data_IF_197399032158
#
_entry.id   IF_197399032158
#
_cell.length_a   1.000
_cell.length_b   1.000
_cell.length_c   1.000
_cell.angle_alpha   90.00
_cell.angle_beta   90.00
_cell.angle_gamma   90.00
#
_symmetry.space_group_name_H-M   'P 1'
#
loop_
_entity.id
_entity.type
_entity.pdbx_description
1 polymer ?
#
# COMPACT_ATOMS: atom_id res chain seq x y z
N UNK A 1 -21.91 -9.24 -2.94
CA UNK A 1 -20.60 -8.54 -2.67
C UNK A 1 -20.48 -7.16 -3.02
N UNK A 2 -20.17 -6.64 -1.60
CA UNK A 2 -20.61 -5.14 -1.68
C UNK A 2 -19.16 -4.87 -1.42
N UNK A 3 -18.38 -4.39 -2.75
CA UNK A 3 -17.26 -3.92 -2.81
C UNK A 3 -16.63 -2.64 -1.73
N UNK A 4 -16.01 -3.14 -0.99
CA UNK A 4 -14.79 -1.53 -0.29
C UNK A 4 -14.51 -0.53 -1.56
N UNK A 5 -14.68 0.37 -2.05
CA UNK A 5 -14.51 1.59 -2.72
C UNK A 5 -12.91 1.97 -2.01
N UNK A 6 -11.99 1.96 -2.82
CA UNK A 6 -10.77 2.35 -2.21
C UNK A 6 -10.51 3.59 -3.63
N UNK A 7 -10.96 4.76 -2.46
CA UNK A 7 -10.07 6.05 -3.60
C UNK A 7 -9.52 6.85 -3.09
N UNK A 8 -8.65 7.32 -4.32
CA UNK A 8 -7.20 8.06 -4.00
C UNK A 8 -7.89 8.98 -3.39
N UNK A 9 -7.06 9.71 -2.53
CA UNK A 9 -7.03 10.99 -1.74
C UNK A 9 -6.02 11.99 -2.17
N UNK A 10 -4.95 11.50 -2.14
CA UNK A 10 -3.33 12.42 -2.70
C UNK A 10 -2.20 11.75 -2.47
N UNK A 11 -1.38 11.91 -3.51
CA UNK A 11 0.42 11.59 -3.51
C UNK A 11 1.40 11.98 -2.04
N UNK A 12 1.84 10.93 -1.64
CA UNK A 12 2.51 10.99 -0.10
C UNK A 12 4.29 11.44 -0.76
N UNK A 13 4.50 11.05 -1.15
CA UNK A 13 6.11 11.28 -1.85
C UNK A 13 6.34 10.16 -2.93
N UNK A 14 7.90 9.88 -3.28
CA UNK A 14 8.50 9.55 -3.88
C UNK A 14 9.76 8.95 -3.97
N UNK A 15 9.71 7.60 -3.28
CA UNK A 15 11.52 7.21 -2.87
C UNK A 15 12.09 6.74 -4.50
N UNK A 16 13.56 6.19 -3.79
CA UNK A 16 13.68 5.51 -4.98
C UNK A 16 13.68 4.47 -5.66
N UNK A 17 13.06 3.53 -4.95
CA UNK A 17 12.38 2.33 -5.49
C UNK A 17 10.45 2.27 -5.74
N UNK A 18 10.36 3.50 -5.50
CA UNK A 18 8.60 3.90 -6.14
C UNK A 18 7.89 5.06 -5.32
N UNK A 19 7.13 5.20 -5.18
CA UNK A 19 6.09 5.95 -4.73
C UNK A 19 5.19 5.49 -4.04
N UNK A 20 4.66 6.63 -3.04
CA UNK A 20 3.57 6.77 -1.30
C UNK A 20 2.32 7.21 -2.41
N UNK A 21 0.83 6.57 -1.98
CA UNK A 21 0.06 6.88 -2.28
C UNK A 21 -1.03 7.05 -0.94
N UNK A 22 -1.77 8.24 -1.18
CA UNK A 22 -3.10 8.02 0.11
C UNK A 22 -4.30 7.29 -0.71
N UNK A 23 -4.98 6.56 0.22
CA UNK A 23 -6.20 6.04 -0.11
C UNK A 23 -6.97 6.05 1.17
N UNK A 24 -8.21 6.48 0.62
CA UNK A 24 -9.23 6.42 1.76
C UNK A 24 -10.42 5.07 1.73
N UNK A 25 -10.92 4.41 2.28
CA UNK A 25 -12.33 3.67 2.69
C UNK A 25 -13.04 4.43 3.29
N UNK A 26 -14.45 4.50 3.01
CA UNK A 26 -15.71 4.63 4.17
C UNK A 26 -16.35 3.25 3.90
N UNK A 27 -15.73 2.59 5.09
CA UNK A 27 -16.68 1.53 6.17
C UNK A 27 -18.60 1.81 6.11
N UNK A 28 -18.96 1.26 5.47
CA UNK A 28 -20.87 1.46 5.36
C UNK A 28 -21.38 1.67 6.38
N UNK A 29 -20.37 1.01 7.79
CA UNK A 29 -21.46 1.09 9.20
C UNK A 29 -20.83 1.92 10.18
N UNK A 30 -19.78 2.12 10.29
CA UNK A 30 -18.76 2.96 11.15
C UNK A 30 -19.08 4.54 11.35
N UNK A 31 -19.13 4.69 10.25
CA UNK A 31 -18.91 6.31 10.14
C UNK A 31 -17.77 6.94 9.90
N UNK A 32 -16.61 5.68 10.15
CA UNK A 32 -15.02 6.10 10.20
C UNK A 32 -14.39 5.97 8.75
N UNK A 33 -13.62 6.92 8.26
CA UNK A 33 -13.07 6.92 7.07
C UNK A 33 -11.50 6.60 7.63
N UNK A 34 -11.34 5.53 7.46
CA UNK A 34 -9.90 5.11 7.13
C UNK A 34 -8.90 5.42 6.25
N UNK A 35 -7.85 5.26 6.73
CA UNK A 35 -6.65 5.81 5.31
C UNK A 35 -5.89 4.25 5.27
N UNK A 36 -5.73 4.54 4.10
CA UNK A 36 -4.26 3.61 3.48
C UNK A 36 -3.56 4.47 2.83
N UNK A 37 -1.87 3.90 3.56
CA UNK A 37 -0.72 4.73 2.72
C UNK A 37 -0.96 3.09 1.67
N UNK A 38 -0.42 3.41 0.27
CA UNK A 38 0.05 2.16 -0.34
C UNK A 38 1.59 3.03 -1.30
N UNK A 39 2.15 2.07 -0.80
CA UNK A 39 3.49 2.04 -1.68
C UNK A 39 3.42 0.97 -3.16
N UNK A 40 4.11 1.68 -4.07
CA UNK A 40 3.65 1.02 -5.38
C UNK A 40 5.15 1.30 -6.00
N UNK A 41 5.64 0.37 -6.87
CA UNK A 41 7.08 -0.06 -7.60
C UNK A 41 6.50 -0.44 -8.74
N UNK A 42 7.22 -0.23 -9.80
CA UNK A 42 7.30 -0.65 -11.27
C UNK A 42 7.91 -2.12 -11.57
N UNK A 43 8.00 -2.85 -12.76
CA UNK A 43 8.36 -4.31 -12.45
C UNK A 43 10.08 -3.99 -11.94
N UNK A 44 10.76 -3.02 -12.51
CA UNK A 44 12.34 -2.85 -12.51
C UNK A 44 12.20 -3.12 -10.91
N UNK A 45 11.70 -2.54 -10.14
CA UNK A 45 11.66 -1.66 -8.94
C UNK A 45 11.37 -2.99 -7.61
N UNK A 46 10.27 -3.92 -8.70
CA UNK A 46 9.47 -4.92 -8.26
C UNK A 46 10.65 -6.07 -6.79
N UNK A 47 11.75 -6.50 -6.96
CA UNK A 47 12.30 -7.36 -6.52
C UNK A 47 12.77 -5.90 -4.86
N UNK A 48 12.91 -5.16 -5.42
CA UNK A 48 13.21 -3.91 -3.85
C UNK A 48 12.10 -3.96 -3.00
N UNK A 49 11.08 -3.81 -3.59
CA UNK A 49 9.92 -3.68 -2.44
C UNK A 49 9.65 -5.70 -1.84
N UNK A 50 9.92 -6.59 -2.31
CA UNK A 50 9.84 -7.60 -2.08
C UNK A 50 10.24 -7.85 -0.64
N UNK A 51 11.82 -7.13 -0.95
CA UNK A 51 12.61 -7.06 -0.01
C UNK A 51 12.06 -6.38 1.24
N UNK A 52 11.99 -5.08 0.91
CA UNK A 52 11.25 -4.00 1.66
C UNK A 52 9.84 -4.74 2.64
N UNK A 53 9.09 -5.34 2.09
CA UNK A 53 7.85 -6.18 2.44
C UNK A 53 8.43 -7.25 3.36
N UNK A 54 9.29 -7.88 3.25
CA UNK A 54 10.01 -9.07 4.48
C UNK A 54 10.67 -8.30 5.24
N UNK A 55 11.42 -7.32 5.27
CA UNK A 55 11.85 -6.59 6.14
C UNK A 55 10.93 -6.19 7.52
N UNK A 56 9.53 -5.30 6.75
CA UNK A 56 8.97 -4.49 7.20
C UNK A 56 8.07 -5.81 8.20
N UNK A 57 8.05 -6.51 7.66
CA UNK A 57 7.35 -8.01 7.98
C UNK A 57 7.39 -8.70 9.31
N UNK A 58 8.88 -8.58 9.30
CA UNK A 58 9.94 -9.02 10.34
C UNK A 58 9.50 -8.40 12.18
N UNK A 59 8.72 -6.62 11.62
CA UNK A 59 8.69 -6.01 12.36
C UNK A 59 7.09 -5.53 13.19
N UNK A 60 6.34 -6.62 12.79
CA UNK A 60 4.89 -6.71 12.46
C UNK A 60 4.60 -6.66 14.33
N UNK A 61 3.52 -5.61 14.52
CA UNK A 61 3.08 -5.18 15.68
C UNK A 61 4.41 -4.67 16.50
N UNK A 62 5.25 -3.61 16.33
CA UNK A 62 6.21 -3.05 16.66
C UNK A 62 5.26 -1.72 16.94
N UNK A 63 5.17 -0.65 18.02
CA UNK A 63 4.54 0.23 17.65
C UNK A 63 5.08 1.89 17.13
N UNK A 64 6.51 1.76 17.57
CA UNK A 64 7.35 2.02 16.42
C UNK A 64 8.10 2.14 14.91
N UNK A 65 7.49 1.17 14.59
CA UNK A 65 7.61 1.04 12.72
C UNK A 65 6.14 0.44 12.28
N UNK A 66 6.04 1.48 11.26
CA UNK A 66 4.75 1.73 10.13
C UNK A 66 4.80 0.05 9.65
N UNK A 67 3.23 -0.41 10.16
CA UNK A 67 3.30 -1.40 9.78
C UNK A 67 2.15 -1.71 8.44
N UNK A 68 2.85 -2.93 8.05
CA UNK A 68 2.35 -3.33 6.35
C UNK A 68 0.81 -4.24 6.58
N UNK A 69 -0.40 -3.97 6.00
CA UNK A 69 -1.55 -4.49 5.86
C UNK A 69 -1.05 -5.87 4.77
N UNK A 70 -1.75 -6.81 5.20
CA UNK A 70 -1.92 -8.15 4.46
C UNK A 70 -0.06 -9.26 4.60
N UNK A 71 -0.64 -9.98 3.72
CA UNK A 71 0.45 -11.22 3.74
C UNK A 71 1.42 -10.89 2.62
N UNK A 72 1.33 -10.53 1.45
CA UNK A 72 2.06 -10.52 0.09
C UNK A 72 2.10 -9.18 -0.27
N UNK A 73 2.91 -8.87 -0.90
CA UNK A 73 2.91 -8.00 -2.20
C UNK A 73 1.84 -8.25 -3.49
N UNK A 74 1.05 -7.10 -3.82
CA UNK A 74 0.37 -7.16 -4.71
C UNK A 74 0.36 -7.13 -5.74
N UNK A 75 0.32 -7.81 -6.92
CA UNK A 75 0.62 -7.73 -8.18
C UNK A 75 -0.77 -7.16 -8.72
N UNK A 76 -0.96 -6.02 -9.55
CA UNK A 76 -1.29 -5.57 -10.83
C UNK A 76 -1.18 -4.80 -12.16
N UNK A 77 -2.10 -5.14 -13.02
CA UNK A 77 -1.84 -4.03 -14.43
C UNK A 77 -2.39 -2.50 -13.85
N UNK A 78 -1.76 -1.39 -14.08
CA UNK A 78 -2.07 -0.49 -13.78
C UNK A 78 -3.26 0.15 -15.26
N UNK A 79 -3.31 1.62 -15.30
CA UNK A 79 -4.19 2.15 -17.13
C UNK A 79 -3.60 1.86 -17.92
N UNK A 80 -1.92 2.03 -17.69
CA UNK A 80 -1.33 1.76 -18.94
C UNK A 80 -1.13 0.27 -19.62
N UNK A 81 -1.77 -0.50 -18.83
CA UNK A 81 -1.37 -2.18 -18.84
C UNK A 81 -0.01 -2.46 -18.27
N UNK A 82 0.92 -1.81 -17.61
CA UNK A 82 2.23 -2.42 -16.81
C UNK A 82 1.78 -2.78 -15.68
N UNK A 83 2.83 -3.55 -15.39
CA UNK A 83 3.10 -3.96 -14.27
C UNK A 83 3.44 -3.31 -12.97
N UNK A 84 2.63 -3.22 -11.90
CA UNK A 84 2.97 -2.75 -10.63
C UNK A 84 2.77 -3.60 -9.61
N UNK A 85 3.40 -3.33 -8.51
CA UNK A 85 4.05 -3.81 -7.18
C UNK A 85 3.46 -3.12 -6.12
N UNK A 86 2.77 -3.43 -5.26
CA UNK A 86 1.72 -2.58 -4.20
C UNK A 86 2.04 -3.44 -2.79
N UNK A 87 2.03 -2.91 -1.69
CA UNK A 87 1.81 -2.99 0.01
C UNK A 87 1.39 -1.90 0.08
N UNK A 88 0.01 -2.26 0.97
CA UNK A 88 -0.59 -1.38 1.45
C UNK A 88 -0.14 -1.30 3.26
N UNK A 89 0.09 -0.30 3.89
CA UNK A 89 0.55 0.22 4.68
C UNK A 89 -0.20 0.88 5.65
N UNK A 90 0.00 1.49 7.08
CA UNK A 90 -0.25 2.13 8.23
C UNK A 90 -0.37 3.57 7.49
N UNK A 91 -1.24 4.61 7.35
CA UNK A 91 -1.03 6.03 7.27
C UNK A 91 -1.10 6.34 8.79
N UNK A 92 0.42 7.27 9.04
CA UNK A 92 0.64 7.28 10.56
C UNK A 92 0.66 8.88 10.93
#
# INVERSE_FOLDING_TARGET
MEGTYFHFEKFLGKGSFGSVSLFKFNGRHDGKTRCVAVKTSDGKHAEALYREFRILSEFRGSSGIVQCYGTRVHKSLNDEGHREYKIPMEYA
#
